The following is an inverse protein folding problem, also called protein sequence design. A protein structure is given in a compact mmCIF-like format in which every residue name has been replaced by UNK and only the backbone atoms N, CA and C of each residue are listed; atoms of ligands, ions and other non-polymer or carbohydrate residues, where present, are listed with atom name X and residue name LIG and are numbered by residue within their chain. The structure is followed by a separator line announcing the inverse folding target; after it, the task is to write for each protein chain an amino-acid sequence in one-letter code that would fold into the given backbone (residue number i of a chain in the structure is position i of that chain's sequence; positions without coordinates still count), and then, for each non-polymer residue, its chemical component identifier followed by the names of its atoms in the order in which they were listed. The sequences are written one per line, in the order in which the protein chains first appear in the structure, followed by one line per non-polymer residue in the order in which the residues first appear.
data_IF_204001198389
#
_entry.id   IF_204001198389
#
_cell.length_a   1.000
_cell.length_b   1.000
_cell.length_c   1.000
_cell.angle_alpha   90.00
_cell.angle_beta   90.00
_cell.angle_gamma   90.00
#
_symmetry.space_group_name_H-M   'P 1'
#
loop_
_entity.id
_entity.type
_entity.pdbx_description
1 polymer ?
#
# COMPACT_ATOMS: atom_id res chain seq x y z
N UNK A 1 -10.76 7.78 -9.84
CA UNK A 1 -9.08 6.80 -9.85
C UNK A 1 -9.11 6.74 -8.42
N UNK A 2 -8.74 5.38 -7.87
CA UNK A 2 -8.20 4.88 -6.70
C UNK A 2 -6.97 4.60 -6.86
N UNK A 3 -5.83 5.22 -6.68
CA UNK A 3 -4.23 4.86 -7.00
C UNK A 3 -3.96 4.23 -5.60
N UNK A 4 -4.08 2.32 -5.73
CA UNK A 4 -3.61 1.41 -4.88
C UNK A 4 -1.65 1.69 -4.41
N UNK A 5 -1.88 1.52 -3.53
CA UNK A 5 -0.58 1.66 -2.53
C UNK A 5 -0.19 0.43 -1.76
N UNK A 6 1.15 0.14 -1.73
CA UNK A 6 1.77 -1.14 -1.61
C UNK A 6 3.05 -0.56 -0.84
N UNK A 7 3.48 -1.89 0.40
CA UNK A 7 4.35 -1.21 1.24
C UNK A 7 5.77 -1.65 0.42
N UNK A 8 7.03 -0.65 0.52
CA UNK A 8 7.97 -1.00 -0.20
C UNK A 8 8.80 -1.95 1.00
N UNK A 9 8.38 -2.25 1.93
CA UNK A 9 9.09 -3.24 2.40
C UNK A 9 8.55 -4.95 2.08
N UNK A 10 6.87 -5.27 2.11
CA UNK A 10 6.87 -6.02 1.84
C UNK A 10 5.65 -6.23 1.07
N UNK A 11 5.71 -5.16 0.15
CA UNK A 11 5.12 -5.33 -1.32
C UNK A 11 3.53 -6.04 -1.33
N UNK A 12 2.80 -5.76 -0.10
CA UNK A 12 1.34 -5.93 0.37
C UNK A 12 0.65 -4.41 0.29
N UNK A 13 -0.59 -4.58 -0.09
CA UNK A 13 -1.40 -3.41 -0.27
C UNK A 13 -1.71 -2.64 1.11
N UNK A 14 -1.29 -1.22 1.01
CA UNK A 14 -1.41 -0.70 2.51
C UNK A 14 -3.00 0.11 2.32
N UNK A 15 -3.51 0.16 3.59
CA UNK A 15 -4.42 0.48 4.13
C UNK A 15 -4.24 2.09 4.02
N UNK A 16 -5.45 3.07 3.53
CA UNK A 16 -5.87 4.26 3.45
C UNK A 16 -6.42 4.59 4.92
N UNK A 17 -5.61 4.92 6.13
CA UNK A 17 -6.05 5.76 7.31
C UNK A 17 -6.17 7.34 6.72
N UNK A 18 -7.68 7.58 6.80
CA UNK A 18 -7.80 9.05 6.99
C UNK A 18 -8.43 9.28 8.10
N UNK A 19 -7.44 9.96 9.01
CA UNK A 19 -7.63 10.56 9.79
C UNK A 19 -7.40 12.12 10.57
N UNK A 20 -8.53 12.91 11.25
CA UNK A 20 -8.58 14.66 11.22
C UNK A 20 -7.93 15.24 10.15
N UNK A 21 -8.83 15.11 8.85
CA UNK A 21 -8.39 15.26 7.21
C UNK A 21 -7.25 15.28 7.19
N UNK A 22 -6.32 14.13 7.38
CA UNK A 22 -5.10 13.74 6.87
C UNK A 22 -5.06 12.10 6.91
N UNK A 23 -4.70 12.10 5.28
CA UNK A 23 -4.65 10.32 4.47
C UNK A 23 -3.02 10.04 4.95
N UNK A 24 -3.39 8.74 5.54
CA UNK A 24 -1.65 8.26 5.73
C UNK A 24 -2.30 6.53 5.14
N UNK A 25 -0.92 6.17 4.92
CA UNK A 25 -0.70 4.75 4.61
C UNK A 25 -0.67 3.93 5.70
N UNK A 26 -1.08 2.89 6.28
CA UNK A 26 -0.86 1.94 6.67
C UNK A 26 -0.60 0.74 6.45
N UNK A 27 0.41 -0.01 7.16
CA UNK A 27 0.37 -1.87 6.13
C UNK A 27 -0.08 -2.51 7.36
N UNK A 28 -0.88 -3.69 7.68
CA UNK A 28 -1.09 -4.00 7.96
C UNK A 28 -0.85 -5.49 8.36
N UNK A 29 0.68 -6.16 7.11
CA UNK A 29 0.93 -6.78 7.76
C UNK A 29 2.40 -6.52 8.71
N UNK A 30 2.99 -5.27 8.18
CA UNK A 30 4.13 -4.61 9.28
C UNK A 30 4.01 -4.47 10.34
N UNK A 31 2.44 -3.94 10.49
CA UNK A 31 1.95 -2.68 11.80
C UNK A 31 2.64 -1.81 11.41
N UNK A 32 3.13 -0.77 10.39
CA UNK A 32 3.71 0.61 10.46
C UNK A 32 3.03 1.35 10.08
N UNK A 33 3.16 2.79 10.21
CA UNK A 33 2.86 3.73 9.26
C UNK A 33 4.00 3.86 7.80
N UNK A 34 3.22 3.82 6.87
CA UNK A 34 4.48 4.27 5.51
C UNK A 34 3.92 5.40 5.05
N UNK A 35 5.03 6.33 4.73
CA UNK A 35 4.85 7.63 3.87
C UNK A 35 4.72 7.17 2.72
N UNK A 36 3.80 8.44 2.14
CA UNK A 36 3.34 7.94 0.79
C UNK A 36 4.22 8.72 -0.21
N UNK A 37 5.68 8.88 -0.04
CA UNK A 37 7.00 9.12 -1.12
C UNK A 37 7.42 7.88 -0.90
N UNK A 38 7.42 6.81 -0.11
CA UNK A 38 7.88 5.80 -0.03
C UNK A 38 7.07 4.36 -0.72
N UNK A 39 5.31 4.34 -0.47
CA UNK A 39 4.73 3.57 -1.47
C UNK A 39 5.60 3.08 -2.50
N UNK A 40 5.09 1.91 -3.04
CA UNK A 40 5.04 1.69 -3.96
C UNK A 40 3.48 1.60 -5.30
N UNK A 41 3.46 1.70 -6.06
CA UNK A 41 2.32 1.99 -6.72
C UNK A 41 2.30 0.79 -7.30
N UNK A 42 1.31 0.29 -7.83
CA UNK A 42 0.43 -0.98 -8.73
C UNK A 42 1.62 -1.24 -9.88
N UNK A 43 1.79 -0.25 -10.67
CA UNK A 43 2.83 -0.20 -11.74
C UNK A 43 4.51 -0.99 -10.86
N UNK A 44 4.54 -0.70 -10.26
CA UNK A 44 5.89 -1.18 -9.50
C UNK A 44 6.04 -2.77 -8.92
N UNK A 45 4.66 -3.28 -8.68
CA UNK A 45 4.25 -4.57 -8.10
C UNK A 45 3.74 -6.17 -9.58
N UNK A 46 3.83 -5.28 -10.90
CA UNK A 46 3.65 -6.37 -11.57
C UNK A 46 4.27 -7.67 -11.78
N UNK A 47 4.66 -8.65 -10.93
CA UNK A 47 5.22 -9.44 -11.41
C UNK A 47 4.45 -10.96 -10.43
N UNK A 48 3.17 -10.48 -9.22
CA UNK A 48 2.87 -12.03 -8.55
C UNK A 48 1.27 -11.50 -8.96
N UNK A 49 0.73 -11.99 -9.99
CA UNK A 49 -0.74 -12.33 -9.84
C UNK A 49 -0.39 -13.78 -9.40
N UNK A 50 -0.96 -14.38 -8.03
CA UNK A 50 -1.94 -15.40 -7.41
C UNK A 50 -3.26 -15.26 -8.11
N UNK A 51 -3.35 -15.63 -9.12
CA UNK A 51 -4.45 -16.16 -9.67
C UNK A 51 -4.91 -17.61 -8.94
N UNK A 52 -5.98 -17.26 -7.87
CA UNK A 52 -6.60 -18.46 -7.61
C UNK A 52 -8.27 -17.83 -7.31
N UNK A 53 -9.02 -18.27 -8.59
CA UNK A 53 -9.48 -19.13 -8.94
C UNK A 53 -10.89 -19.86 -7.97
#
# INVERSE_FOLDING_TARGET
MKEKAYCPTCKKELELIAACGAANYFCNYCKKLVSSKSILKEEDIQEESPKEQ
#
